data_IF_989583761595
#
_entry.id   IF_989583761595
#
_cell.length_a   1.000
_cell.length_b   1.000
_cell.length_c   1.000
_cell.angle_alpha   90.00
_cell.angle_beta   90.00
_cell.angle_gamma   90.00
#
_symmetry.space_group_name_H-M   'P 1'
#
loop_
_entity.id
_entity.type
_entity.pdbx_description
1 polymer ?
#
# COMPACT_ATOMS: atom_id res chain seq x y z
N UNK A 1 45.21 36.34 9.97
CA UNK A 1 44.52 34.52 10.68
C UNK A 1 43.34 34.72 9.90
N UNK A 2 43.39 34.40 8.61
CA UNK A 2 42.13 34.33 8.07
C UNK A 2 41.88 32.55 8.05
N UNK A 3 41.04 31.84 8.80
CA UNK A 3 41.07 30.64 8.66
C UNK A 3 39.60 30.69 7.35
N UNK A 4 40.54 30.23 6.09
CA UNK A 4 39.62 29.56 5.16
C UNK A 4 39.13 28.76 5.33
N UNK A 5 37.62 28.48 5.23
CA UNK A 5 36.71 27.48 5.02
C UNK A 5 37.31 26.67 3.97
N UNK A 6 37.91 25.83 3.97
CA UNK A 6 38.26 24.23 3.47
C UNK A 6 36.74 24.20 2.81
N UNK A 7 36.35 24.27 2.27
CA UNK A 7 35.23 23.48 1.65
C UNK A 7 35.89 22.06 0.93
N UNK A 8 35.24 21.19 1.50
CA UNK A 8 35.28 19.55 1.61
C UNK A 8 34.77 19.40 0.15
N UNK A 9 35.68 19.52 -0.90
CA UNK A 9 35.45 19.32 -2.70
C UNK A 9 34.99 17.81 -2.38
N UNK A 10 33.87 17.68 -2.63
CA UNK A 10 33.23 16.05 -2.70
C UNK A 10 33.53 15.24 -3.40
N UNK A 11 34.80 14.69 -3.87
CA UNK A 11 34.36 14.01 -5.19
C UNK A 11 33.95 12.59 -5.66
N UNK A 12 32.50 13.31 -6.27
CA UNK A 12 31.40 12.04 -6.46
C UNK A 12 31.83 11.38 -7.37
N UNK A 13 32.80 10.87 -8.10
CA UNK A 13 33.51 9.98 -8.93
C UNK A 13 34.04 8.77 -7.83
N UNK A 14 35.09 9.54 -7.17
CA UNK A 14 35.63 8.91 -6.21
C UNK A 14 34.40 7.90 -5.25
N UNK A 15 33.43 8.76 -4.61
CA UNK A 15 32.07 7.80 -3.91
C UNK A 15 31.71 7.00 -4.32
N UNK A 16 31.44 6.77 -6.20
CA UNK A 16 31.11 5.68 -7.00
C UNK A 16 32.18 4.67 -6.63
N UNK A 17 33.07 5.12 -7.30
CA UNK A 17 34.43 4.05 -7.07
C UNK A 17 34.12 2.94 -5.84
N UNK A 18 33.94 3.92 -4.74
CA UNK A 18 34.20 2.91 -3.61
C UNK A 18 32.83 2.31 -3.02
N UNK A 19 31.70 2.71 -3.53
CA UNK A 19 30.63 1.81 -3.80
C UNK A 19 31.14 0.90 -4.53
N UNK A 20 31.10 0.68 -5.62
CA UNK A 20 31.65 -0.44 -6.92
C UNK A 20 32.61 -1.44 -6.11
N UNK A 21 33.72 -0.59 -5.47
CA UNK A 21 34.71 -1.28 -4.70
C UNK A 21 34.22 -2.32 -3.31
N UNK A 22 33.29 -1.65 -2.88
CA UNK A 22 32.78 -2.58 -1.88
C UNK A 22 31.41 -3.34 -2.04
N UNK A 23 30.99 -3.24 -3.49
CA UNK A 23 29.90 -4.10 -3.76
C UNK A 23 29.62 -5.63 -3.09
N UNK A 24 30.13 -6.45 -3.12
CA UNK A 24 30.64 -7.79 -2.57
C UNK A 24 29.33 -7.56 -1.07
N UNK A 25 30.11 -6.26 -0.46
CA UNK A 25 29.62 -5.79 0.97
C UNK A 25 28.19 -5.91 0.84
N UNK A 26 28.05 -5.14 0.33
CA UNK A 26 26.49 -4.02 0.08
C UNK A 26 25.17 -5.46 -0.26
N UNK A 27 25.98 -6.02 -1.40
CA UNK A 27 24.95 -7.33 -1.47
C UNK A 27 24.73 -8.56 -0.86
N UNK A 28 25.73 -9.13 -0.01
CA UNK A 28 26.12 -9.62 1.35
C UNK A 28 24.85 -8.94 2.61
N UNK A 29 24.63 -7.81 2.79
CA UNK A 29 23.95 -7.36 3.65
C UNK A 29 22.43 -7.04 3.37
N UNK A 30 22.43 -7.15 2.04
CA UNK A 30 21.06 -6.81 1.42
C UNK A 30 20.50 -7.75 1.68
N UNK A 31 21.76 -9.10 1.22
CA UNK A 31 20.69 -10.56 0.91
C UNK A 31 20.40 -11.32 2.39
N UNK A 32 21.05 -10.47 3.29
CA UNK A 32 21.03 -11.12 4.70
C UNK A 32 19.30 -10.18 5.38
N UNK A 33 19.19 -8.93 4.96
CA UNK A 33 18.31 -8.22 5.43
C UNK A 33 16.70 -8.62 4.39
N UNK A 34 17.53 -9.52 3.20
CA UNK A 34 16.14 -9.97 2.27
C UNK A 34 15.85 -11.25 3.43
N UNK A 35 16.63 -12.05 3.84
CA UNK A 35 16.47 -13.29 4.56
C UNK A 35 15.60 -13.09 5.92
N UNK A 36 15.98 -11.61 6.57
CA UNK A 36 15.20 -11.58 7.88
C UNK A 36 13.81 -11.01 7.06
N UNK A 37 13.56 -10.30 6.48
CA UNK A 37 12.18 -10.37 5.71
C UNK A 37 11.49 -11.01 5.03
N UNK A 38 11.92 -12.27 4.55
CA UNK A 38 11.23 -13.77 4.36
C UNK A 38 10.75 -14.25 5.56
N UNK A 39 12.25 -14.23 6.50
CA UNK A 39 11.44 -14.96 8.18
C UNK A 39 10.64 -14.41 8.78
N UNK A 40 10.74 -12.97 9.06
CA UNK A 40 9.83 -12.27 9.65
C UNK A 40 8.33 -12.61 8.67
N UNK A 41 8.27 -12.80 7.55
CA UNK A 41 7.37 -12.46 6.49
C UNK A 41 5.94 -14.21 6.90
N UNK A 42 7.01 -15.21 7.13
CA UNK A 42 6.68 -16.45 6.80
C UNK A 42 6.26 -16.82 8.79
N UNK A 43 7.06 -16.22 9.58
CA UNK A 43 6.83 -16.31 11.08
C UNK A 43 5.73 -15.73 12.02
N UNK A 44 5.81 -14.64 11.62
CA UNK A 44 5.43 -13.38 12.28
C UNK A 44 4.66 -12.64 12.18
N UNK A 45 4.47 -12.42 10.34
CA UNK A 45 2.99 -11.78 9.89
C UNK A 45 2.12 -12.75 9.65
N UNK A 46 0.66 -12.16 10.86
CA UNK A 46 -0.46 -13.39 10.62
C UNK A 46 -0.56 -13.22 9.01
N UNK A 47 -1.33 -14.19 8.56
CA UNK A 47 -1.77 -14.11 7.67
C UNK A 47 -3.28 -13.51 7.74
N UNK A 48 -3.83 -12.99 6.29
CA UNK A 48 -4.83 -11.87 5.71
C UNK A 48 -5.36 -12.16 4.71
N UNK A 49 -6.91 -12.88 4.87
CA UNK A 49 -7.35 -13.44 3.26
C UNK A 49 -8.25 -11.91 3.20
N UNK A 50 -8.58 -11.99 2.05
CA UNK A 50 -9.36 -11.23 1.09
C UNK A 50 -10.71 -11.77 0.69
N UNK A 51 -11.80 -11.25 0.67
CA UNK A 51 -12.82 -11.81 0.16
C UNK A 51 -13.57 -10.14 -0.78
N UNK A 52 -14.35 -10.49 -2.14
CA UNK A 52 -14.94 -9.41 -2.25
C UNK A 52 -15.63 -9.57 -3.37
N UNK A 53 -17.24 -8.85 -2.76
CA UNK A 53 -18.28 -9.06 -3.31
C UNK A 53 -18.56 -7.81 -4.41
N UNK A 54 -19.30 -8.07 -5.46
CA UNK A 54 -19.56 -6.85 -6.25
C UNK A 54 -21.33 -6.57 -6.43
N UNK A 55 -21.50 -5.11 -6.45
CA UNK A 55 -23.21 -4.59 -6.68
C UNK A 55 -23.04 -4.13 -8.02
N UNK A 56 -24.18 -3.73 -8.59
CA UNK A 56 -24.33 -3.30 -9.96
C UNK A 56 -25.78 -2.17 -9.13
N UNK A 57 -25.82 -0.77 -9.50
CA UNK A 57 -26.75 -0.31 -8.94
C UNK A 57 -27.53 0.22 -10.10
N UNK A 58 -28.50 -0.16 -10.10
CA UNK A 58 -29.62 0.60 -10.90
C UNK A 58 -30.24 1.66 -10.75
N UNK A 59 -30.29 2.91 -11.25
CA UNK A 59 -30.77 4.28 -11.51
C UNK A 59 -31.77 4.03 -12.49
N UNK A 60 -33.07 3.82 -12.11
CA UNK A 60 -34.28 3.99 -13.23
C UNK A 60 -35.01 5.30 -13.27
N UNK A 61 -33.85 6.59 -12.86
CA UNK A 61 -34.45 7.79 -13.47
C UNK A 61 -34.84 7.79 -14.80
N UNK A 62 -35.83 6.96 -15.14
CA UNK A 62 -36.57 7.11 -16.77
C UNK A 62 -36.79 8.92 -16.91
N UNK A 63 -36.21 9.24 -17.21
CA UNK A 63 -36.93 10.35 -18.06
C UNK A 63 -36.77 10.00 -19.87
N UNK A 64 -38.19 10.50 -20.51
CA UNK A 64 -38.46 10.50 -21.75
C UNK A 64 -37.57 10.31 -22.72
N UNK A 65 -36.56 10.65 -22.38
CA UNK A 65 -35.80 11.37 -23.38
C UNK A 65 -34.41 11.07 -23.34
N UNK A 66 -34.41 10.30 -24.58
CA UNK A 66 -33.10 9.42 -24.96
C UNK A 66 -31.62 9.77 -25.42
N UNK A 67 -31.23 10.69 -24.64
CA UNK A 67 -29.86 11.49 -24.88
C UNK A 67 -29.63 11.72 -23.85
N UNK A 68 -28.79 10.68 -23.00
CA UNK A 68 -27.50 10.71 -22.25
C UNK A 68 -26.67 12.04 -22.43
N UNK A 69 -27.43 12.74 -21.48
CA UNK A 69 -26.53 14.05 -21.16
C UNK A 69 -25.12 14.06 -20.38
N UNK A 70 -23.96 14.94 -20.66
CA UNK A 70 -22.69 14.84 -19.72
C UNK A 70 -23.17 15.26 -18.35
N UNK A 71 -24.21 15.48 -17.95
CA UNK A 71 -24.95 16.33 -16.81
C UNK A 71 -25.20 14.77 -16.16
N UNK A 72 -25.28 13.79 -16.54
CA UNK A 72 -25.98 12.46 -16.16
C UNK A 72 -24.90 11.27 -15.59
N UNK A 73 -23.64 11.97 -17.06
CA UNK A 73 -22.76 11.28 -16.24
C UNK A 73 -21.74 11.87 -15.08
N UNK A 74 -21.71 13.34 -14.71
CA UNK A 74 -21.35 13.53 -13.34
C UNK A 74 -22.66 13.16 -11.99
N UNK A 75 -23.59 13.71 -12.16
CA UNK A 75 -24.41 13.24 -11.41
C UNK A 75 -24.03 11.68 -10.94
N UNK A 76 -23.89 10.70 -12.10
CA UNK A 76 -23.48 9.24 -11.39
C UNK A 76 -22.06 9.11 -10.80
N UNK A 77 -20.82 9.80 -10.62
CA UNK A 77 -19.76 10.08 -10.11
C UNK A 77 -20.21 10.47 -8.80
N UNK A 78 -20.82 11.41 -8.81
CA UNK A 78 -21.16 12.02 -7.06
C UNK A 78 -21.91 10.78 -6.58
N UNK A 79 -23.16 10.57 -6.91
CA UNK A 79 -23.51 9.16 -6.26
C UNK A 79 -22.74 8.09 -5.72
N UNK A 80 -21.95 7.78 -6.48
CA UNK A 80 -20.61 6.78 -6.18
C UNK A 80 -20.35 6.99 -4.67
N UNK A 81 -19.64 8.20 -4.24
CA UNK A 81 -19.10 9.12 -2.94
C UNK A 81 -20.03 8.14 -2.05
N UNK A 82 -21.23 8.71 -2.25
CA UNK A 82 -22.53 8.56 -1.47
C UNK A 82 -22.58 6.93 -1.19
N UNK A 83 -22.93 6.13 -2.17
CA UNK A 83 -22.57 4.88 -1.58
C UNK A 83 -21.50 4.44 -0.86
N UNK A 84 -20.49 4.52 -1.16
CA UNK A 84 -18.90 4.09 -0.16
C UNK A 84 -19.65 4.87 1.38
N UNK A 85 -19.85 6.08 1.36
CA UNK A 85 -19.97 6.39 2.88
C UNK A 85 -21.65 5.74 3.53
N UNK A 86 -23.23 5.32 2.73
CA UNK A 86 -24.12 4.69 3.16
C UNK A 86 -22.82 2.86 3.74
N UNK A 87 -22.57 2.71 2.65
CA UNK A 87 -21.68 1.14 2.66
C UNK A 87 -21.03 1.02 4.41
N UNK A 88 -20.79 1.97 4.27
CA UNK A 88 -19.69 2.26 5.94
C UNK A 88 -20.48 3.14 7.08
N UNK A 89 -21.37 3.47 7.05
CA UNK A 89 -22.30 3.97 7.53
C UNK A 89 -22.43 3.09 9.35
N UNK A 90 -22.27 3.92 9.72
CA UNK A 90 -22.23 2.99 11.22
C UNK A 90 -23.65 2.19 11.43
N UNK A 91 -24.51 2.45 11.21
CA UNK A 91 -25.90 1.61 10.81
C UNK A 91 -26.00 0.31 10.27
N UNK A 92 -25.27 0.56 8.74
CA UNK A 92 -25.15 -0.95 8.33
C UNK A 92 -23.77 -1.52 8.93
N UNK A 93 -22.91 -1.30 9.95
CA UNK A 93 -21.93 -2.12 10.50
C UNK A 93 -22.39 -2.38 11.42
N UNK A 94 -23.15 -1.55 12.10
CA UNK A 94 -23.67 -2.59 13.32
C UNK A 94 -24.65 -2.95 13.13
N UNK A 95 -25.36 -3.26 12.17
CA UNK A 95 -26.19 -4.10 11.81
C UNK A 95 -25.40 -5.72 11.48
N UNK A 96 -25.15 -5.80 10.72
CA UNK A 96 -23.58 -6.56 10.37
C UNK A 96 -22.82 -7.40 11.41
N UNK A 97 -22.30 -6.52 12.28
CA UNK A 97 -22.00 -7.07 13.99
C UNK A 97 -22.85 -7.54 14.59
N UNK A 98 -24.93 -6.84 14.67
CA UNK A 98 -25.27 -7.80 15.32
C UNK A 98 -25.94 -9.29 14.59
N UNK A 99 -25.85 -9.32 13.27
CA UNK A 99 -26.53 -10.41 12.50
C UNK A 99 -25.63 -11.80 13.05
N UNK A 100 -23.90 -11.29 12.38
CA UNK A 100 -22.88 -12.24 12.28
C UNK A 100 -22.39 -12.47 13.99
N UNK A 101 -23.12 -11.87 15.02
CA UNK A 101 -22.63 -11.88 16.10
C UNK A 101 -21.10 -11.73 16.40
N UNK A 102 -20.52 -10.80 15.43
CA UNK A 102 -18.99 -10.68 15.49
C UNK A 102 -18.27 -10.10 17.00
N UNK A 103 -17.05 -10.33 16.95
CA UNK A 103 -16.54 -9.73 18.32
C UNK A 103 -16.06 -8.05 17.90
N UNK A 104 -15.95 -7.38 18.64
CA UNK A 104 -15.38 -5.93 18.28
C UNK A 104 -16.27 -4.53 18.00
N UNK A 105 -15.83 -4.00 17.65
CA UNK A 105 -16.45 -2.49 17.07
C UNK A 105 -17.21 -2.12 15.59
N UNK A 106 -18.25 -1.27 15.62
CA UNK A 106 -18.21 -1.00 13.75
C UNK A 106 -16.91 0.19 13.51
N UNK A 107 -16.07 1.00 14.26
CA UNK A 107 -14.59 1.24 14.10
C UNK A 107 -13.95 0.23 13.65
N UNK A 108 -13.59 -0.74 14.23
CA UNK A 108 -12.52 -2.05 13.77
C UNK A 108 -12.78 -2.55 12.41
N UNK A 109 -14.29 -2.82 12.57
CA UNK A 109 -14.94 -3.90 11.25
C UNK A 109 -15.00 -2.63 9.84
N UNK A 110 -15.06 -1.08 9.94
CA UNK A 110 -14.59 -0.06 9.25
C UNK A 110 -13.08 -0.10 8.47
N UNK A 111 -12.47 -0.63 9.23
CA UNK A 111 -10.76 -0.61 8.95
C UNK A 111 -10.35 -1.55 8.03
N UNK A 112 -11.32 -3.07 8.08
CA UNK A 112 -11.02 -4.41 7.39
C UNK A 112 -12.19 -4.47 6.51
N UNK A 113 -12.81 -3.79 6.50
CA UNK A 113 -13.79 -3.11 4.64
C UNK A 113 -13.03 -2.25 4.02
N UNK A 114 -13.17 -2.46 2.74
CA UNK A 114 -12.70 -1.39 1.95
C UNK A 114 -13.51 -1.31 0.69
N UNK A 115 -14.22 -0.42 0.13
CA UNK A 115 -15.24 0.06 -0.90
C UNK A 115 -14.53 0.52 -1.89
N UNK A 116 -14.65 0.53 -3.10
CA UNK A 116 -14.33 0.92 -4.20
C UNK A 116 -15.10 0.66 -5.48
N UNK A 117 -14.98 1.66 -6.20
CA UNK A 117 -16.03 2.28 -7.50
C UNK A 117 -15.01 2.41 -8.34
N UNK A 118 -14.56 1.53 -9.54
CA UNK A 118 -14.10 2.45 -10.48
C UNK A 118 -15.11 3.67 -11.65
N UNK A 119 -14.23 4.35 -11.88
CA UNK A 119 -14.12 5.59 -12.59
C UNK A 119 -15.31 5.13 -13.84
N UNK A 120 -16.70 5.69 -13.73
CA UNK A 120 -17.44 5.51 -15.09
C UNK A 120 -17.65 4.22 -14.81
N UNK A 121 -18.48 3.50 -14.08
CA UNK A 121 -18.83 2.60 -13.58
C UNK A 121 -20.43 2.99 -12.66
N UNK A 122 -21.11 1.44 -12.43
CA UNK A 122 -22.00 1.70 -11.41
C UNK A 122 -21.81 0.48 -10.81
N UNK A 123 -20.45 0.20 -10.71
CA UNK A 123 -20.50 -1.19 -10.07
C UNK A 123 -19.23 -0.86 -8.57
N UNK A 124 -19.96 -1.45 -7.22
CA UNK A 124 -19.13 -1.27 -6.07
C UNK A 124 -19.22 -1.99 -5.87
N UNK A 125 -17.73 -2.33 -5.99
CA UNK A 125 -16.59 -3.58 -5.34
C UNK A 125 -16.37 -3.59 -3.32
N UNK A 126 -17.07 -4.55 -2.67
CA UNK A 126 -17.14 -4.45 -1.33
C UNK A 126 -15.98 -5.89 -1.33
N UNK A 127 -14.75 -5.31 -0.07
CA UNK A 127 -13.85 -6.10 0.03
C UNK A 127 -13.53 -6.04 1.12
N UNK A 128 -13.63 -6.93 1.60
CA UNK A 128 -13.66 -7.55 3.11
C UNK A 128 -12.17 -8.25 3.66
N UNK A 129 -11.46 -7.67 4.34
CA UNK A 129 -10.20 -8.65 5.04
C UNK A 129 -10.28 -9.28 6.09
N UNK A 130 -10.07 -9.99 7.01
CA UNK A 130 -9.72 -10.73 7.54
C UNK A 130 -9.19 -11.91 7.73
N UNK A 131 -8.62 -12.51 8.93
CA UNK A 131 -8.19 -13.61 9.31
C UNK A 131 -8.63 -15.19 8.98
N UNK A 132 -9.71 -14.92 9.56
CA UNK A 132 -10.44 -16.74 8.68
C UNK A 132 -10.97 -16.38 7.53
N UNK A 133 -10.82 -17.25 6.40
CA UNK A 133 -11.51 -17.05 5.12
C UNK A 133 -12.90 -16.91 5.06
N UNK A 134 -13.30 -18.03 6.22
CA UNK A 134 -14.74 -17.99 6.15
C UNK A 134 -15.61 -17.03 6.70
N UNK A 135 -15.36 -16.15 7.84
CA UNK A 135 -15.45 -14.74 8.17
C UNK A 135 -15.54 -13.59 7.38
N UNK A 136 -14.60 -13.74 6.35
CA UNK A 136 -14.12 -12.69 5.17
C UNK A 136 -15.32 -13.15 4.09
N UNK A 137 -15.30 -14.06 3.46
CA UNK A 137 -16.60 -14.38 2.62
C UNK A 137 -18.10 -13.48 3.38
N UNK A 138 -18.34 -14.55 4.69
CA UNK A 138 -19.70 -14.50 5.25
C UNK A 138 -19.81 -12.85 5.41
N UNK A 139 -18.65 -11.87 6.04
CA UNK A 139 -19.04 -10.36 6.51
C UNK A 139 -19.03 -9.69 5.01
N UNK A 140 -18.36 -10.19 3.89
CA UNK A 140 -18.79 -9.15 2.52
C UNK A 140 -20.06 -9.70 1.91
N UNK A 141 -20.30 -10.66 2.33
CA UNK A 141 -22.19 -11.05 1.24
C UNK A 141 -22.95 -10.17 2.13
N UNK A 142 -22.88 -10.02 3.54
CA UNK A 142 -23.89 -9.74 4.43
C UNK A 142 -24.42 -7.97 4.79
N UNK A 143 -22.68 -7.66 4.36
CA UNK A 143 -22.08 -6.05 3.92
C UNK A 143 -23.15 -5.70 2.94
N UNK A 144 -22.81 -6.00 1.84
CA UNK A 144 -23.53 -6.34 1.15
C UNK A 144 -25.06 -6.60 1.12
N UNK A 145 -25.95 -7.37 1.45
CA UNK A 145 -27.15 -7.52 1.65
C UNK A 145 -27.87 -5.97 2.65
N UNK A 146 -27.33 -6.16 3.60
CA UNK A 146 -27.33 -4.62 4.30
C UNK A 146 -27.35 -3.40 3.37
N UNK A 147 -26.28 -2.98 3.05
CA UNK A 147 -25.79 -2.28 2.30
C UNK A 147 -26.89 -2.03 0.96
N UNK A 148 -26.89 -2.96 0.15
CA UNK A 148 -27.76 -2.61 -0.70
C UNK A 148 -29.75 -2.65 -0.13
N UNK A 149 -29.77 -3.15 1.05
CA UNK A 149 -31.52 -2.67 1.47
C UNK A 149 -30.95 -1.08 1.76
N UNK A 150 -30.44 -0.88 2.45
CA UNK A 150 -29.69 0.71 3.18
C UNK A 150 -29.78 1.85 1.50
N UNK A 151 -29.16 1.61 0.87
CA UNK A 151 -28.91 2.13 -0.69
C UNK A 151 -30.28 2.14 -0.89
N UNK A 152 -31.13 1.26 -1.06
CA UNK A 152 -32.46 1.55 -1.25
C UNK A 152 -33.01 2.38 -0.86
N UNK A 153 -33.07 2.40 0.20
CA UNK A 153 -34.11 3.11 0.91
C UNK A 153 -33.47 4.57 1.06
N UNK A 154 -31.80 4.74 1.12
CA UNK A 154 -31.46 6.64 1.28
C UNK A 154 -31.69 7.07 0.08
N UNK A 155 -31.38 6.20 -1.12
CA UNK A 155 -30.97 6.67 -2.56
C UNK A 155 -32.46 6.89 -3.49
N UNK A 156 -33.38 6.05 -3.07
CA UNK A 156 -34.35 5.90 -3.59
C UNK A 156 -34.43 5.20 -5.34
N UNK A 157 -32.82 4.88 -5.29
CA UNK A 157 -32.35 3.89 -6.88
C UNK A 157 -33.83 2.67 -7.08
N UNK A 158 -34.10 2.48 -7.91
CA UNK A 158 -34.75 1.67 -8.61
C UNK A 158 -34.31 -0.29 -8.00
N UNK A 159 -33.03 -0.07 -7.80
CA UNK A 159 -32.65 -1.76 -7.40
C UNK A 159 -31.18 -2.01 -7.40
N UNK A 160 -30.68 -2.71 -6.29
CA UNK A 160 -29.27 -2.96 -6.52
C UNK A 160 -28.97 -4.16 -6.52
N UNK A 161 -28.52 -5.12 -7.64
CA UNK A 161 -28.27 -6.50 -8.32
C UNK A 161 -27.25 -6.84 -8.04
N UNK A 162 -27.06 -7.95 -7.27
CA UNK A 162 -25.12 -8.70 -7.44
C UNK A 162 -24.66 -9.11 -8.52
N UNK A 163 -23.51 -8.36 -8.80
CA UNK A 163 -22.90 -8.97 -9.68
C UNK A 163 -22.19 -10.48 -9.32
N UNK A 164 -21.61 -10.35 -8.46
CA UNK A 164 -20.76 -11.33 -7.84
C UNK A 164 -20.68 -11.44 -6.16
N UNK A 165 -20.75 -12.76 -5.90
CA UNK A 165 -20.98 -12.77 -4.60
C UNK A 165 -19.31 -13.36 -3.94
N UNK A 166 -19.31 -12.91 -2.56
CA UNK A 166 -17.70 -13.34 -1.99
C UNK A 166 -17.92 -14.73 -1.94
N UNK A 167 -16.50 -15.17 -2.71
CA UNK A 167 -16.15 -16.85 -2.64
C UNK A 167 -14.90 -16.48 -1.17
N UNK A 168 -15.34 -17.83 -0.90
CA UNK A 168 -13.70 -18.17 0.61
C UNK A 168 -12.96 -18.14 -0.67
N UNK A 169 -11.91 -17.06 0.13
CA UNK A 169 -10.56 -17.02 -0.18
C UNK A 169 -9.46 -18.32 -0.49
N UNK A 170 -8.77 -19.19 -1.32
CA UNK A 170 -8.01 -20.37 -1.27
C UNK A 170 -6.79 -20.04 -0.41
N UNK A 171 -6.48 -18.78 -0.45
CA UNK A 171 -4.82 -18.50 -0.18
C UNK A 171 -4.93 -16.84 0.53
N UNK A 172 -4.02 -16.79 1.08
CA UNK A 172 -3.86 -15.86 1.77
C UNK A 172 -3.72 -14.17 0.97
N UNK A 173 -4.24 -13.04 1.09
CA UNK A 173 -3.97 -12.04 0.46
C UNK A 173 -2.53 -11.31 1.28
N UNK A 174 -2.14 -11.69 2.02
CA UNK A 174 -1.40 -10.32 3.00
C UNK A 174 -0.56 -11.60 3.50
N UNK A 175 0.84 -11.57 4.08
CA UNK A 175 1.74 -10.72 3.50
C UNK A 175 2.19 -11.35 1.97
N UNK A 176 2.39 -10.32 1.47
CA UNK A 176 3.33 -10.61 -0.19
C UNK A 176 4.56 -10.51 -0.07
N UNK A 177 4.92 -12.29 0.11
CA UNK A 177 6.51 -12.28 0.55
C UNK A 177 7.46 -12.02 -0.36
N UNK A 178 6.95 -12.33 -1.50
CA UNK A 178 7.97 -11.73 -2.81
C UNK A 178 8.35 -10.07 -2.66
N UNK A 179 7.04 -9.42 -2.38
CA UNK A 179 7.04 -7.44 -2.52
C UNK A 179 7.79 -7.53 -0.98
N UNK A 180 7.39 -7.82 0.49
CA UNK A 180 8.45 -7.73 1.18
C UNK A 180 9.94 -8.31 1.47
N UNK A 181 10.32 -9.15 0.58
CA UNK A 181 11.40 -9.73 0.39
C UNK A 181 12.29 -9.02 0.01
N UNK A 182 11.80 -8.13 -1.89
CA UNK A 182 12.22 -7.16 -2.66
C UNK A 182 12.76 -6.01 -1.69
N UNK A 183 11.38 -5.65 -0.78
CA UNK A 183 11.76 -3.98 0.01
C UNK A 183 12.94 -4.33 0.78
N UNK A 184 12.72 -5.65 1.40
CA UNK A 184 14.05 -5.68 2.55
C UNK A 184 15.35 -6.35 1.69
N UNK A 185 15.59 -6.38 0.79
CA UNK A 185 16.89 -6.17 -0.16
C UNK A 185 17.62 -4.77 -0.84
N UNK A 186 16.29 -4.39 -1.35
CA UNK A 186 16.76 -2.88 -1.27
C UNK A 186 16.43 -1.85 -0.11
N UNK A 187 16.17 -2.38 1.06
CA UNK A 187 16.63 -1.27 2.01
C UNK A 187 17.84 -1.79 3.17
N UNK A 188 18.28 -2.81 2.67
CA UNK A 188 19.42 -3.43 3.18
C UNK A 188 20.28 -3.24 2.61
N UNK A 189 20.23 -2.82 1.05
CA UNK A 189 21.28 -2.29 0.02
C UNK A 189 21.56 -0.77 0.17
N UNK A 190 20.16 -0.06 0.36
CA UNK A 190 20.36 1.72 0.99
C UNK A 190 21.30 2.20 2.05
N UNK A 191 20.93 0.81 3.02
CA UNK A 191 21.21 1.12 4.25
C UNK A 191 22.68 1.09 4.50
N UNK A 192 23.77 0.11 3.60
CA UNK A 192 24.91 -0.31 3.53
C UNK A 192 25.68 0.93 2.62
N UNK A 193 24.45 1.13 1.09
CA UNK A 193 25.49 2.28 0.74
C UNK A 193 25.56 3.55 1.68
N UNK A 194 24.94 3.76 2.36
CA UNK A 194 24.96 5.01 3.36
C UNK A 194 25.83 4.80 4.35
N UNK A 195 26.01 3.53 4.78
CA UNK A 195 27.23 3.79 5.87
C UNK A 195 28.47 3.25 5.15
N UNK A 196 28.57 3.22 3.97
CA UNK A 196 29.93 2.97 2.84
C UNK A 196 30.27 4.28 2.69
N UNK A 197 29.55 4.83 2.67
CA UNK A 197 29.32 6.82 2.09
C UNK A 197 30.20 7.36 3.35
N UNK A 198 29.35 7.28 4.41
CA UNK A 198 29.67 7.72 5.85
C UNK A 198 31.15 7.22 6.36
N UNK A 199 31.77 6.24 6.15
CA UNK A 199 32.84 5.71 6.46
C UNK A 199 33.68 6.12 5.38
N UNK A 200 33.63 6.23 3.99
CA UNK A 200 34.85 6.93 3.47
C UNK A 200 34.79 8.86 3.54
N UNK A 201 33.27 9.23 4.52
CA UNK A 201 34.02 10.55 4.06
C UNK A 201 34.43 10.47 5.60
N UNK A 202 34.79 9.69 6.29
CA UNK A 202 35.15 10.07 7.78
C UNK A 202 36.71 9.45 7.68
N UNK A 203 37.15 8.54 6.18
CA UNK A 203 38.35 8.20 6.62
C UNK A 203 39.57 9.41 5.95
N UNK A 204 40.47 10.13 7.02
CA UNK A 204 41.01 11.01 6.43
C UNK A 204 42.64 10.86 6.21
N UNK A 205 42.92 9.30 5.94
CA UNK A 205 43.83 8.59 4.81
C UNK A 205 43.98 9.26 3.83
N UNK A 206 45.62 9.81 3.77
CA UNK A 206 45.78 9.96 2.27
C UNK A 206 45.61 9.04 1.54
N UNK A 207 45.28 9.01 0.61
CA UNK A 207 45.02 7.99 -0.84
C UNK A 207 45.17 8.61 -2.04
N UNK A 208 45.92 9.71 -2.22
CA UNK A 208 46.29 9.92 -3.26
C UNK A 208 47.98 10.84 -3.42
N UNK A 209 48.65 10.47 -4.44
CA UNK A 209 49.57 11.24 -4.02
C UNK A 209 49.59 13.03 -3.96
N UNK A 210 48.50 13.36 -4.79
CA UNK A 210 48.66 14.83 -4.58
C UNK A 210 47.91 15.36 -3.06
N UNK A 211 47.42 13.95 -2.31
CA UNK A 211 47.00 15.00 -0.77
C UNK A 211 48.25 14.90 0.35
N UNK A 212 49.56 14.16 -0.46
CA UNK A 212 51.14 14.11 0.29
C UNK A 212 51.46 15.29 -0.45
N UNK A 213 51.57 15.72 -1.41
CA UNK A 213 51.56 17.36 -1.90
C UNK A 213 51.12 18.32 -1.04
N UNK A 214 49.84 18.46 -0.31
CA UNK A 214 49.29 19.27 0.46
C UNK A 214 49.62 19.36 1.66
N UNK A 215 49.66 17.94 2.01
CA UNK A 215 50.84 17.63 3.69
C UNK A 215 51.97 18.47 4.20
N UNK A 216 52.42 17.69 3.07
CA UNK A 216 53.97 18.08 2.82
C UNK A 216 54.86 19.34 2.36
N UNK A 217 53.69 19.63 2.06
CA UNK A 217 54.87 21.28 0.65
C UNK A 217 55.84 20.79 -0.01
N UNK A 218 55.73 19.08 -0.69
CA UNK A 218 56.65 18.91 -1.40
C UNK A 218 56.23 18.59 -2.39
N UNK A 219 56.71 19.36 -4.12
CA UNK A 219 56.87 18.74 -4.85
C UNK A 219 57.15 17.15 -4.88
N UNK A 220 56.61 16.70 -5.76
CA UNK A 220 57.38 14.89 -5.52
C UNK A 220 57.91 15.42 -7.73
N UNK A 221 58.98 15.03 -7.71
CA UNK A 221 60.03 15.17 -8.90
C UNK A 221 59.53 13.96 -9.83
#
# INVERSE_FOLDING_TARGET
>A
MNKENQLVEIDVLSLIKTVWKRKFIILLIALVAAVLALGYSLFIAKPSYQSTTRIYVVNRQQTDNNTLTNQDLQAGSYLVKDYKEIILSQDVLSTVISELKLPGTTAELSKSVSVSVPTDTRIVSITVKNSDPNQASRIANTLREVAAEKIIAVTKVSDVTTLEEAEVPKSPSSPNIRRNVILGFLAGAMVMIVIVLIVEILDDRVKKPEDIEDVMGATLL
#
